data_IF_874158854875
#
_entry.id   IF_874158854875
#
_cell.length_a   1.000
_cell.length_b   1.000
_cell.length_c   1.000
_cell.angle_alpha   90.00
_cell.angle_beta   90.00
_cell.angle_gamma   90.00
#
_symmetry.space_group_name_H-M   'P 1'
#
loop_
_entity.id
_entity.type
_entity.pdbx_description
1 polymer ?
#
# COMPACT_ATOMS: atom_id res chain seq x y z
N UNK A 1 -29.89 9.20 -23.69
CA UNK A 1 -29.08 10.02 -23.25
C UNK A 1 -28.80 8.95 -21.64
N UNK A 2 -29.86 8.23 -21.11
CA UNK A 2 -29.87 7.48 -20.05
C UNK A 2 -28.94 6.33 -20.47
N UNK A 3 -28.59 5.55 -21.81
CA UNK A 3 -28.09 4.04 -21.99
C UNK A 3 -26.43 5.07 -22.20
N UNK A 4 -26.21 5.93 -22.98
CA UNK A 4 -25.02 6.50 -22.97
C UNK A 4 -23.92 6.67 -21.25
N UNK A 5 -24.85 7.03 -20.70
CA UNK A 5 -24.51 7.28 -19.14
C UNK A 5 -24.20 5.85 -18.57
N UNK A 6 -25.37 4.55 -18.86
CA UNK A 6 -24.86 3.12 -18.33
C UNK A 6 -23.78 2.71 -18.99
N UNK A 7 -23.38 2.98 -20.16
CA UNK A 7 -22.63 2.65 -20.72
C UNK A 7 -20.70 3.15 -20.39
N UNK A 8 -20.67 4.16 -19.80
CA UNK A 8 -19.79 5.09 -19.58
C UNK A 8 -19.47 4.80 -18.20
N UNK A 9 -20.51 3.96 -17.57
CA UNK A 9 -20.24 3.91 -15.80
C UNK A 9 -20.11 2.52 -15.85
N UNK A 10 -20.04 1.61 -16.77
CA UNK A 10 -19.45 0.06 -16.82
C UNK A 10 -18.21 -0.14 -17.43
N UNK A 11 -17.77 1.10 -18.56
CA UNK A 11 -16.02 1.06 -18.68
C UNK A 11 -15.22 1.79 -17.60
N UNK A 12 -15.68 2.56 -16.43
CA UNK A 12 -15.23 2.68 -15.39
C UNK A 12 -15.43 1.78 -14.20
N UNK A 13 -15.82 0.74 -14.49
CA UNK A 13 -15.63 -0.34 -13.08
C UNK A 13 -14.56 -0.78 -13.05
N UNK A 14 -13.50 -0.96 -11.95
CA UNK A 14 -12.46 -1.26 -12.58
C UNK A 14 -12.93 -3.19 -12.13
N UNK A 15 -11.82 -3.48 -13.17
CA UNK A 15 -12.01 -4.93 -13.18
C UNK A 15 -11.80 -5.47 -12.09
N UNK A 16 -12.39 -6.47 -11.27
CA UNK A 16 -11.92 -6.90 -10.01
C UNK A 16 -11.43 -8.44 -10.38
N UNK A 17 -9.36 -7.32 -10.39
CA UNK A 17 -8.80 -8.46 -10.32
C UNK A 17 -8.28 -8.94 -8.78
N UNK A 18 -8.12 -10.66 -8.75
CA UNK A 18 -8.06 -11.20 -7.70
C UNK A 18 -6.45 -10.77 -6.95
N UNK A 19 -5.82 -9.77 -7.86
CA UNK A 19 -4.54 -9.74 -7.40
C UNK A 19 -4.51 -8.35 -6.44
N UNK A 20 -3.86 -8.18 -5.48
CA UNK A 20 -3.69 -6.56 -4.66
C UNK A 20 -2.30 -6.68 -4.90
N UNK A 21 -2.75 -5.09 -5.80
CA UNK A 21 -1.27 -4.44 -6.32
C UNK A 21 -0.86 -3.81 -5.14
N UNK A 22 0.91 -3.77 -4.65
CA UNK A 22 1.55 -3.19 -3.78
C UNK A 22 3.02 -2.60 -4.25
N UNK A 23 3.02 -1.48 -3.48
CA UNK A 23 4.44 -0.74 -3.86
C UNK A 23 5.56 -2.17 -3.64
N UNK A 24 6.51 -2.15 -4.38
CA UNK A 24 7.83 -2.71 -4.34
C UNK A 24 9.08 -1.89 -4.15
N UNK A 25 9.73 -1.88 -2.97
CA UNK A 25 10.95 -0.99 -2.93
C UNK A 25 11.76 -1.17 -1.86
N UNK A 26 13.09 -1.34 -2.08
CA UNK A 26 14.15 -1.79 -1.03
C UNK A 26 14.95 -1.02 -0.95
N UNK A 27 15.10 -0.55 0.25
CA UNK A 27 16.77 0.89 0.36
C UNK A 27 16.92 0.29 2.17
N UNK A 28 17.94 -0.43 2.53
CA UNK A 28 18.58 -0.61 3.25
C UNK A 28 19.81 -1.19 3.87
N UNK A 29 20.72 -0.85 4.72
CA UNK A 29 21.65 -1.43 5.04
C UNK A 29 21.64 -3.00 5.40
N UNK A 30 22.38 -3.66 5.32
CA UNK A 30 22.88 -5.10 5.76
C UNK A 30 24.32 -5.67 5.72
N UNK A 31 25.09 -6.19 6.72
CA UNK A 31 26.62 -6.22 6.52
C UNK A 31 27.48 -5.34 6.10
N UNK A 32 27.15 -3.90 5.75
CA UNK A 32 28.04 -3.03 5.62
C UNK A 32 27.37 -2.68 4.11
N UNK A 33 26.58 -3.01 3.45
CA UNK A 33 25.98 -3.13 2.08
C UNK A 33 24.75 -2.56 1.97
N UNK A 34 24.56 -1.68 0.91
CA UNK A 34 22.88 -1.21 0.50
C UNK A 34 22.89 -2.23 -0.41
N UNK A 35 21.20 -2.78 -0.41
CA UNK A 35 20.91 -3.06 -0.69
C UNK A 35 19.62 -2.08 -1.13
N UNK A 36 19.47 -1.90 -2.95
CA UNK A 36 18.74 -1.07 -3.13
C UNK A 36 18.09 -1.97 -4.58
N UNK A 37 16.63 -1.60 -4.53
CA UNK A 37 15.40 -2.30 -5.60
C UNK A 37 14.30 -1.16 -5.47
N UNK A 38 14.97 -0.71 -6.81
CA UNK A 38 14.08 0.72 -7.31
C UNK A 38 12.63 0.60 -7.70
N UNK A 39 11.57 1.73 -7.01
CA UNK A 39 10.62 1.50 -7.08
C UNK A 39 9.68 1.30 -8.11
N UNK A 40 8.79 -0.21 -7.65
CA UNK A 40 8.51 -0.88 -8.98
C UNK A 40 6.83 -1.05 -8.36
N UNK A 41 6.12 -2.10 -9.13
CA UNK A 41 5.00 -2.79 -8.11
C UNK A 41 4.98 -4.41 -8.04
N UNK A 42 4.91 -4.98 -7.15
CA UNK A 42 3.74 -6.71 -7.09
C UNK A 42 2.66 -6.66 -6.88
N UNK A 43 2.24 -7.95 -7.66
CA UNK A 43 0.75 -8.60 -7.68
C UNK A 43 0.87 -9.73 -6.32
N UNK A 44 0.09 -9.52 -5.49
CA UNK A 44 -0.24 -10.27 -3.91
C UNK A 44 -1.43 -11.07 -4.19
N UNK A 45 -0.91 -12.15 -5.14
CA UNK A 45 -2.20 -13.27 -5.37
C UNK A 45 -3.40 -13.49 -3.95
N UNK A 46 -1.96 -14.07 -2.89
CA UNK A 46 -2.76 -14.90 -1.58
C UNK A 46 -2.59 -13.76 -0.41
N UNK A 47 -2.42 -12.01 -0.74
CA UNK A 47 -2.62 -11.53 0.49
C UNK A 47 -1.65 -11.19 1.26
N UNK A 48 -1.81 -9.19 1.76
CA UNK A 48 -0.90 -8.50 1.76
C UNK A 48 0.57 -8.05 0.89
N UNK A 49 -0.10 -6.32 1.17
CA UNK A 49 0.98 -5.86 1.64
C UNK A 49 2.10 -5.15 2.14
N UNK A 50 2.83 -5.11 2.16
CA UNK A 50 4.06 -4.98 3.59
C UNK A 50 4.81 -3.65 3.50
N UNK A 51 5.16 -3.46 4.48
CA UNK A 51 6.31 -2.28 4.81
C UNK A 51 7.11 -2.79 5.77
N UNK A 52 7.94 -2.92 5.66
CA UNK A 52 9.61 -3.31 7.11
C UNK A 52 9.95 -1.99 7.19
N UNK A 53 10.47 -1.60 8.47
CA UNK A 53 11.57 -0.90 8.78
C UNK A 53 12.47 -1.90 9.49
N UNK A 54 13.49 -1.43 9.22
CA UNK A 54 14.93 -1.85 9.26
C UNK A 54 15.46 -1.15 10.53
N UNK A 55 15.52 -1.89 12.09
CA UNK A 55 15.99 -0.40 12.92
C UNK A 55 16.84 -1.40 13.87
N UNK A 56 18.11 -1.75 13.88
CA UNK A 56 19.02 -2.22 14.99
C UNK A 56 19.66 -0.76 15.44
N UNK A 57 20.16 -1.49 17.13
CA UNK A 57 20.98 -0.67 18.14
C UNK A 57 22.63 -0.27 16.87
N UNK A 58 23.14 -1.23 16.84
CA UNK A 58 23.96 -1.25 16.01
C UNK A 58 23.53 -0.87 14.63
N UNK A 59 24.61 0.82 14.47
CA UNK A 59 23.79 1.02 12.52
C UNK A 59 24.69 0.36 11.70
N UNK A 60 25.77 -0.40 11.90
CA UNK A 60 26.41 -1.46 11.09
C UNK A 60 25.83 -2.31 10.61
N UNK A 61 24.39 -2.72 11.30
CA UNK A 61 23.59 -3.62 10.85
C UNK A 61 22.32 -3.07 10.07
N UNK A 62 21.21 -3.56 10.49
CA UNK A 62 19.55 -3.64 9.73
C UNK A 62 19.33 -2.41 9.61
N UNK A 63 19.30 -1.00 8.62
CA UNK A 63 18.65 0.31 8.87
C UNK A 63 17.87 0.65 7.67
N UNK A 64 17.23 1.13 7.41
CA UNK A 64 16.27 1.07 6.49
C UNK A 64 14.57 1.00 5.93
N UNK A 65 14.77 0.74 5.03
CA UNK A 65 13.02 -0.12 4.73
C UNK A 65 13.02 -0.50 3.57
N UNK A 66 11.91 -1.38 3.47
CA UNK A 66 11.48 -2.40 2.63
C UNK A 66 10.05 -2.25 2.24
N UNK A 67 9.38 -2.74 1.07
CA UNK A 67 7.97 -2.11 0.95
C UNK A 67 8.08 -3.57 -0.34
N UNK A 68 7.03 -4.45 -0.48
CA UNK A 68 6.71 -5.32 -1.56
C UNK A 68 5.37 -6.24 -1.04
N UNK A 69 5.34 -7.01 -1.29
CA UNK A 69 4.47 -8.09 -1.30
C UNK A 69 4.37 -9.66 -0.62
N UNK A 70 3.90 -9.59 0.16
CA UNK A 70 4.40 -11.26 1.30
C UNK A 70 3.61 -11.54 2.59
N UNK A 71 2.90 -12.85 2.35
CA UNK A 71 2.27 -13.33 3.39
C UNK A 71 2.55 -14.38 3.81
N UNK A 72 3.98 -14.36 4.08
CA UNK A 72 4.30 -15.39 5.36
C UNK A 72 4.80 -14.66 6.33
N UNK A 73 5.54 -12.81 6.01
CA UNK A 73 5.62 -12.11 7.44
C UNK A 73 4.25 -11.41 7.88
N UNK A 74 3.17 -12.04 7.77
CA UNK A 74 1.77 -11.47 7.48
C UNK A 74 0.68 -12.08 8.16
N UNK A 75 1.57 -13.84 8.57
CA UNK A 75 0.67 -15.09 9.29
C UNK A 75 0.24 -14.28 10.60
N UNK A 76 -0.94 -14.33 10.75
CA UNK A 76 -2.07 -14.14 12.00
C UNK A 76 -2.49 -12.63 12.12
N UNK A 77 -2.04 -11.93 11.17
CA UNK A 77 -2.57 -10.73 11.03
C UNK A 77 -3.84 -10.01 11.47
N UNK A 78 -3.71 -9.16 12.77
CA UNK A 78 -4.74 -8.16 13.40
C UNK A 78 -4.87 -9.03 14.92
N UNK A 79 -4.56 -9.99 14.96
CA UNK A 79 -4.01 -10.55 16.18
C UNK A 79 -3.35 -10.47 16.98
N UNK A 80 -3.75 -9.68 18.18
CA UNK A 80 -2.92 -8.98 19.39
C UNK A 80 -2.27 -10.08 20.32
N UNK A 81 -2.70 -10.83 20.17
CA UNK A 81 -1.71 -12.51 21.31
C UNK A 81 -0.77 -12.68 20.03
N UNK A 82 -0.73 -12.40 19.18
CA UNK A 82 1.43 -12.35 17.96
C UNK A 82 1.58 -11.16 18.10
N UNK A 83 1.16 -9.95 18.97
CA UNK A 83 1.97 -8.96 18.64
C UNK A 83 1.67 -7.93 17.96
N UNK A 84 0.43 -7.85 16.79
CA UNK A 84 0.02 -7.15 15.94
C UNK A 84 -1.31 -6.07 16.57
N UNK A 85 -0.27 -5.08 16.56
CA UNK A 85 -0.81 -3.51 16.93
C UNK A 85 -2.45 -2.91 16.32
N UNK A 86 -3.00 -2.43 16.27
CA UNK A 86 -4.25 -1.58 15.35
C UNK A 86 -4.04 -1.11 14.41
N UNK A 87 -2.63 -0.83 14.42
CA UNK A 87 -2.29 -0.08 12.76
C UNK A 87 -1.62 -1.22 12.06
N UNK A 88 -1.88 -2.15 12.20
CA UNK A 88 -1.35 -3.34 11.42
C UNK A 88 0.39 -3.42 11.13
N UNK A 89 0.52 -2.96 12.55
CA UNK A 89 2.38 -3.40 12.71
C UNK A 89 2.20 -4.04 13.95
N UNK A 90 3.93 -4.72 13.52
CA UNK A 90 4.27 -5.59 14.48
C UNK A 90 5.82 -5.38 14.92
N UNK A 91 6.14 -5.79 15.87
CA UNK A 91 8.10 -5.63 16.18
C UNK A 91 8.34 -7.14 15.57
N UNK A 92 9.56 -7.01 15.01
CA UNK A 92 10.37 -8.14 14.79
C UNK A 92 11.58 -8.43 14.82
N UNK A 93 12.47 -9.16 15.38
CA UNK A 93 13.83 -9.67 15.81
C UNK A 93 14.27 -9.52 14.33
N UNK A 94 13.84 -10.01 13.25
CA UNK A 94 14.52 -10.36 12.18
C UNK A 94 14.38 -8.82 11.33
N UNK A 95 14.52 -8.07 11.90
CA UNK A 95 14.44 -6.69 11.09
C UNK A 95 15.34 -5.57 11.78
N UNK A 96 15.85 -6.25 13.12
CA UNK A 96 16.55 -5.69 13.89
C UNK A 96 16.27 -5.35 15.26
N UNK A 97 16.88 -5.13 16.16
CA UNK A 97 16.27 -4.65 17.87
C UNK A 97 15.48 -3.89 17.95
N UNK A 98 15.09 -2.85 17.01
CA UNK A 98 13.48 -2.29 16.86
C UNK A 98 12.57 -2.04 15.48
N UNK A 99 13.03 -3.35 14.71
CA UNK A 99 12.77 -3.50 13.18
C UNK A 99 11.08 -3.78 13.56
N UNK A 100 10.42 -3.17 12.66
CA UNK A 100 9.07 -3.48 12.80
C UNK A 100 8.47 -3.84 11.15
N UNK A 101 7.72 -5.08 10.98
CA UNK A 101 6.53 -5.00 9.98
C UNK A 101 5.35 -4.80 10.18
N UNK A 102 4.95 -3.49 8.94
CA UNK A 102 3.16 -3.72 8.87
C UNK A 102 2.74 -3.96 7.45
N UNK A 103 1.29 -4.60 7.70
CA UNK A 103 0.37 -5.63 6.83
C UNK A 103 -0.43 -4.62 6.52
N UNK A 104 -0.96 -4.70 5.32
CA UNK A 104 -2.25 -4.11 4.70
C UNK A 104 -3.09 -5.15 3.35
N UNK A 105 -4.34 -4.86 2.83
CA UNK A 105 -4.86 -5.80 2.09
C UNK A 105 -6.20 -5.28 0.99
N UNK A 106 -5.04 -3.27 1.26
CA UNK A 106 -5.86 -2.68 0.48
C UNK A 106 -5.11 -2.43 -1.12
N UNK A 107 -5.07 -1.76 -1.95
CA UNK A 107 -4.28 -1.79 -2.93
C UNK A 107 -3.42 -0.49 -2.64
N UNK A 108 -2.28 -0.75 -2.91
CA UNK A 108 -0.95 0.36 -2.47
C UNK A 108 -0.70 0.65 -1.41
N UNK A 109 -1.23 0.59 -0.11
CA UNK A 109 -0.89 0.56 1.22
C UNK A 109 -0.49 0.45 1.75
N UNK A 110 0.83 0.19 1.11
CA UNK A 110 2.28 0.12 1.97
C UNK A 110 3.10 1.44 1.31
N UNK A 111 2.30 2.02 0.46
CA UNK A 111 3.02 3.21 0.69
C UNK A 111 1.96 4.85 0.96
N UNK A 112 2.80 5.45 0.79
CA UNK A 112 2.39 7.21 1.65
C UNK A 112 1.17 7.56 0.74
N UNK A 113 1.10 7.09 -0.39
CA UNK A 113 0.31 8.12 -1.77
C UNK A 113 -1.08 7.78 -1.54
N UNK A 114 -1.75 7.05 -0.67
CA UNK A 114 -3.53 6.98 -1.01
C UNK A 114 -4.17 7.59 -0.88
N UNK A 115 -3.83 8.84 0.29
CA UNK A 115 -4.72 10.33 0.72
C UNK A 115 -5.13 10.99 -0.25
N UNK A 116 -3.83 11.14 -1.61
CA UNK A 116 -4.10 12.69 -2.70
C UNK A 116 -4.73 12.24 -3.65
N UNK A 117 -4.80 11.27 -4.06
CA UNK A 117 -5.56 10.32 -5.32
C UNK A 117 -7.48 10.85 -4.76
N UNK A 118 -7.40 10.01 -3.77
CA UNK A 118 -9.41 10.16 -3.58
C UNK A 118 -9.75 12.32 -3.39
N UNK A 119 -8.53 12.82 -3.18
CA UNK A 119 -9.39 14.28 -3.16
C UNK A 119 -9.57 14.70 -4.67
N UNK A 120 -8.54 14.12 -5.77
CA UNK A 120 -8.31 14.80 -7.04
C UNK A 120 -9.40 14.06 -7.55
N UNK A 121 -10.15 13.32 -7.23
CA UNK A 121 -11.11 12.37 -8.06
C UNK A 121 -12.21 12.86 -7.14
N UNK A 122 -12.60 13.43 -6.14
CA UNK A 122 -13.79 13.93 -5.67
C UNK A 122 -13.75 15.25 -6.16
N UNK A 123 -12.80 15.86 -6.49
CA UNK A 123 -13.10 17.70 -7.13
C UNK A 123 -13.34 17.58 -8.45
N UNK A 124 -12.97 16.32 -9.09
CA UNK A 124 -13.10 16.30 -10.50
C UNK A 124 -14.75 16.14 -10.70
N UNK A 125 -15.05 15.37 -9.95
CA UNK A 125 -16.82 14.67 -9.55
C UNK A 125 -17.64 16.12 -9.31
N UNK A 126 -17.32 16.98 -8.45
CA UNK A 126 -17.75 17.98 -7.98
C UNK A 126 -17.68 18.97 -9.44
N UNK A 127 -16.18 19.12 -9.60
CA UNK A 127 -16.33 20.32 -11.04
C UNK A 127 -17.30 19.70 -12.28
N UNK A 128 -17.54 18.74 -12.17
CA UNK A 128 -18.64 18.34 -13.73
C UNK A 128 -20.11 18.37 -13.53
N UNK A 129 -20.49 18.09 -11.83
CA UNK A 129 -21.56 18.44 -11.57
C UNK A 129 -21.89 19.69 -11.76
N UNK A 130 -21.15 20.50 -11.26
CA UNK A 130 -21.42 21.99 -11.50
C UNK A 130 -21.02 22.36 -12.46
N UNK A 131 -20.86 22.33 -13.72
CA UNK A 131 -20.84 22.36 -15.11
C UNK A 131 -22.03 21.97 -15.98
N UNK A 132 -22.39 20.48 -15.21
CA UNK A 132 -23.54 20.12 -15.96
C UNK A 132 -24.75 20.84 -15.42
N UNK A 133 -25.04 21.40 -13.76
CA UNK A 133 -25.86 22.04 -13.39
C UNK A 133 -25.94 23.90 -14.02
N UNK A 134 -24.45 24.47 -14.82
CA UNK A 134 -24.35 25.49 -15.09
C UNK A 134 -25.23 25.40 -16.42
N UNK A 135 -25.22 24.21 -17.43
CA UNK A 135 -25.80 23.98 -18.95
C UNK A 135 -26.73 23.90 -18.94
N UNK A 136 -27.61 23.60 -17.90
CA UNK A 136 -29.24 23.36 -18.03
C UNK A 136 -29.89 25.04 -17.58
N UNK A 137 -29.41 25.41 -16.97
CA UNK A 137 -29.83 27.47 -16.82
C UNK A 137 -29.10 28.10 -17.85
#
# INVERSE_FOLDING_TARGET
MLSMLINLILLTLPAFTDTLICISHHEYHEDGKIRLINLNHCGAYNGFCVKVRYWDDDPLKKRGFSRGCDKNDCIEFGNSLFGWKPNGCRQNSDYGSDGEICCCQTDMCNGTIGRQLQISVILLQVLLLLLFLTVRY
#
